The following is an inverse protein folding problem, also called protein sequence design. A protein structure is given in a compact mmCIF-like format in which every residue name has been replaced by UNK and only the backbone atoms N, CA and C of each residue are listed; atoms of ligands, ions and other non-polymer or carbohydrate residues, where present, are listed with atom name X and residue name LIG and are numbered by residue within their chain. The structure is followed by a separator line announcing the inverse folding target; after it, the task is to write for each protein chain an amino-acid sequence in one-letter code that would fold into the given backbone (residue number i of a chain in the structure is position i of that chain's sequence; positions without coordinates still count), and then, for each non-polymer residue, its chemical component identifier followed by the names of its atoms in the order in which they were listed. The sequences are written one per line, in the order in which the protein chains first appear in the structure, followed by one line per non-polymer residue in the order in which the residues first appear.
data_IF_865840026963
#
_entry.id   IF_865840026963
#
_cell.length_a   1.000
_cell.length_b   1.000
_cell.length_c   1.000
_cell.angle_alpha   90.00
_cell.angle_beta   90.00
_cell.angle_gamma   90.00
#
_symmetry.space_group_name_H-M   'P 1'
#
loop_
_entity.id
_entity.type
_entity.pdbx_description
1 polymer ?
#
# COMPACT_ATOMS: atom_id res chain seq x y z
N UNK A 1 34.33 4.93 -18.55
CA UNK A 1 32.86 6.44 -18.80
C UNK A 1 31.99 5.97 -17.61
N UNK A 2 31.00 5.13 -18.57
CA UNK A 2 29.62 4.79 -17.77
C UNK A 2 29.74 4.29 -16.08
N UNK A 3 30.75 3.68 -15.60
CA UNK A 3 31.06 3.69 -14.14
C UNK A 3 30.82 4.76 -13.07
N UNK A 4 31.78 5.65 -14.24
CA UNK A 4 32.06 7.05 -13.27
C UNK A 4 30.25 8.16 -13.04
N UNK A 5 29.86 8.15 -14.34
CA UNK A 5 28.15 8.49 -14.62
C UNK A 5 27.59 8.10 -13.66
N UNK A 6 27.66 6.28 -13.22
CA UNK A 6 26.84 5.77 -12.02
C UNK A 6 26.89 6.39 -11.45
N UNK A 7 28.22 5.89 -10.78
CA UNK A 7 28.55 6.70 -9.34
C UNK A 7 27.84 8.12 -8.87
N UNK A 8 28.25 8.65 -9.53
CA UNK A 8 27.61 10.13 -9.48
C UNK A 8 26.05 10.06 -9.51
N UNK A 9 25.30 9.55 -10.48
CA UNK A 9 23.93 9.16 -10.13
C UNK A 9 23.59 8.69 -8.81
N UNK A 10 24.62 7.78 -8.10
CA UNK A 10 23.95 7.07 -7.29
C UNK A 10 24.38 7.85 -5.81
N UNK A 11 25.38 9.18 -5.93
CA UNK A 11 25.72 10.25 -4.96
C UNK A 11 24.31 10.83 -4.75
N UNK A 12 24.63 11.55 -5.96
CA UNK A 12 23.12 12.98 -6.32
C UNK A 12 22.17 12.49 -6.11
N UNK A 13 21.50 11.97 -6.96
CA UNK A 13 20.38 11.32 -6.67
C UNK A 13 19.42 10.79 -5.61
N UNK A 14 19.79 10.30 -4.39
CA UNK A 14 19.04 10.07 -3.06
C UNK A 14 19.38 10.77 -2.08
N UNK A 15 20.13 12.20 -2.03
CA UNK A 15 19.86 13.36 -1.34
C UNK A 15 18.85 14.18 -1.66
N UNK A 16 19.04 14.10 -3.54
CA UNK A 16 17.68 14.88 -4.10
C UNK A 16 16.50 14.30 -3.79
N UNK A 17 16.32 13.26 -3.97
CA UNK A 17 14.89 12.18 -3.91
C UNK A 17 14.33 12.30 -2.36
N UNK A 18 15.26 12.56 -1.32
CA UNK A 18 14.93 12.51 -0.43
C UNK A 18 14.51 14.41 -0.08
N UNK A 19 15.40 15.12 -0.39
CA UNK A 19 14.82 16.76 -0.48
C UNK A 19 13.52 16.55 -0.99
N UNK A 20 13.26 16.21 -2.54
CA UNK A 20 11.83 16.61 -3.10
C UNK A 20 10.93 16.07 -1.62
N UNK A 21 11.02 14.89 -1.48
CA UNK A 21 9.75 14.22 -0.37
C UNK A 21 9.82 15.13 0.58
N UNK A 22 10.76 15.47 1.15
CA UNK A 22 10.82 16.98 2.23
C UNK A 22 10.25 17.63 1.87
N UNK A 23 10.30 18.29 0.91
CA UNK A 23 9.38 19.85 0.49
C UNK A 23 8.41 19.38 0.03
N UNK A 24 7.68 18.10 -0.58
CA UNK A 24 6.67 17.44 -0.26
C UNK A 24 5.72 17.36 0.81
N UNK A 25 6.39 17.23 1.61
CA UNK A 25 5.89 16.66 3.31
C UNK A 25 5.38 18.17 3.59
N UNK A 26 6.55 19.12 3.60
CA UNK A 26 6.53 20.94 4.26
C UNK A 26 5.13 21.28 3.07
N UNK A 27 4.95 21.17 2.08
CA UNK A 27 4.17 22.05 0.97
C UNK A 27 2.78 21.20 0.98
N UNK A 28 2.56 19.76 1.50
CA UNK A 28 1.12 19.33 1.59
C UNK A 28 0.42 19.39 2.89
N UNK A 29 -0.45 19.06 3.08
CA UNK A 29 -1.27 18.95 4.76
C UNK A 29 -1.90 17.57 4.87
N UNK A 30 -1.07 17.26 5.92
CA UNK A 30 -1.14 15.47 6.17
C UNK A 30 -2.55 15.41 6.63
N UNK A 31 -3.27 14.43 6.28
CA UNK A 31 -4.13 14.30 7.06
C UNK A 31 -4.26 12.01 7.71
N UNK A 32 -4.13 11.76 8.46
CA UNK A 32 -4.09 10.22 8.35
C UNK A 32 -5.46 9.97 9.19
N UNK A 33 -5.78 8.94 8.25
CA UNK A 33 -6.95 8.40 8.94
C UNK A 33 -6.99 6.84 8.89
N UNK A 34 -7.31 6.06 10.16
CA UNK A 34 -7.06 4.90 10.75
C UNK A 34 -5.89 4.53 11.01
N UNK A 35 -4.69 5.53 11.72
CA UNK A 35 -4.11 5.54 12.16
C UNK A 35 -3.80 5.09 13.66
N UNK A 36 -4.50 4.87 13.93
CA UNK A 36 -5.19 4.85 15.56
C UNK A 36 -4.64 2.87 15.44
N UNK A 37 -5.16 1.87 14.40
CA UNK A 37 -5.38 0.82 14.45
C UNK A 37 -3.45 0.38 14.55
N UNK A 38 -2.85 1.28 13.51
CA UNK A 38 -1.22 0.92 13.74
C UNK A 38 -0.98 1.15 15.25
N UNK A 39 -1.12 2.03 15.79
CA UNK A 39 -0.41 2.69 16.59
C UNK A 39 -0.71 1.53 17.91
N UNK A 40 -2.10 0.63 17.71
CA UNK A 40 -2.73 0.08 18.84
C UNK A 40 -1.51 -1.48 19.27
N UNK A 41 -1.66 -1.83 17.38
CA UNK A 41 -0.97 -2.87 16.98
C UNK A 41 0.77 -2.61 17.68
N UNK A 42 1.26 -1.16 18.07
CA UNK A 42 2.77 -1.21 18.12
C UNK A 42 3.01 -1.24 19.44
N UNK A 43 1.81 -0.47 20.42
CA UNK A 43 1.64 -0.33 21.60
C UNK A 43 1.17 -1.60 22.48
N UNK A 44 1.03 -2.82 21.59
CA UNK A 44 1.06 -4.01 22.08
C UNK A 44 2.10 -4.95 21.60
N UNK A 45 3.00 -4.22 21.60
CA UNK A 45 4.78 -4.59 20.85
C UNK A 45 4.78 -5.56 19.62
N UNK A 46 3.71 -5.57 18.77
CA UNK A 46 3.59 -6.26 17.55
C UNK A 46 4.12 -6.01 16.14
N UNK A 47 4.98 -6.52 15.09
CA UNK A 47 5.27 -6.13 14.28
C UNK A 47 4.24 -6.69 12.97
N UNK A 48 4.62 -5.54 12.24
CA UNK A 48 3.48 -5.36 11.12
C UNK A 48 3.47 -5.68 9.42
N UNK A 49 3.06 -5.70 8.69
CA UNK A 49 2.95 -5.92 7.16
C UNK A 49 2.52 -4.73 6.57
N UNK A 50 2.95 -4.01 6.28
CA UNK A 50 2.88 -2.77 5.73
C UNK A 50 2.73 -3.26 4.34
N UNK A 51 1.09 -3.52 4.18
CA UNK A 51 0.90 -3.45 2.47
C UNK A 51 0.53 -2.10 1.72
N UNK A 52 1.07 -1.85 0.75
CA UNK A 52 0.09 -0.56 -0.27
C UNK A 52 0.75 -0.76 -1.59
N UNK A 53 0.15 -0.19 -2.54
CA UNK A 53 0.42 -0.34 -4.40
C UNK A 53 1.10 0.05 -4.68
N UNK A 54 1.50 0.24 -5.54
CA UNK A 54 2.92 0.42 -6.41
C UNK A 54 3.19 1.74 -6.97
N UNK A 55 1.78 2.06 -6.93
CA UNK A 55 1.42 3.91 -7.70
C UNK A 55 1.40 4.64 -6.32
N UNK A 56 1.66 4.02 -5.42
CA UNK A 56 1.40 4.61 -3.66
C UNK A 56 2.80 5.33 -3.09
N UNK A 57 3.91 4.46 -4.04
CA UNK A 57 5.38 4.12 -2.84
C UNK A 57 5.70 5.70 -2.69
N UNK A 58 5.54 6.73 -3.23
CA UNK A 58 6.26 8.37 -3.34
C UNK A 58 6.12 9.07 -1.98
N UNK A 59 5.06 8.50 -1.20
CA UNK A 59 4.40 9.48 -0.25
C UNK A 59 5.15 8.57 1.01
N UNK A 60 4.78 7.23 1.12
CA UNK A 60 4.67 5.96 2.02
C UNK A 60 5.99 5.98 2.88
N UNK A 61 7.44 6.24 2.57
CA UNK A 61 8.14 6.73 3.76
C UNK A 61 7.64 7.36 4.70
N UNK A 62 6.89 8.55 4.59
CA UNK A 62 6.58 9.28 5.84
C UNK A 62 5.03 9.19 6.14
N UNK A 63 4.59 8.35 5.86
CA UNK A 63 3.06 7.65 6.43
C UNK A 63 3.11 7.07 7.86
N UNK A 64 3.71 6.42 8.35
CA UNK A 64 4.00 6.44 9.97
C UNK A 64 5.81 6.77 10.51
N UNK A 65 5.56 7.94 11.04
CA UNK A 65 6.66 8.77 12.05
C UNK A 65 7.53 8.03 12.45
N UNK A 66 9.01 7.91 12.08
CA UNK A 66 9.92 7.06 12.81
C UNK A 66 9.90 5.57 12.95
N UNK A 67 9.03 4.96 11.98
CA UNK A 67 8.59 3.63 11.49
C UNK A 67 10.34 3.13 10.86
N UNK A 68 10.87 1.96 11.80
CA UNK A 68 12.09 1.31 10.67
C UNK A 68 11.02 -0.24 10.57
N UNK A 69 11.35 -0.15 8.98
CA UNK A 69 10.65 -1.55 8.35
C UNK A 69 11.90 -1.81 7.64
N UNK A 70 11.56 -3.08 7.19
CA UNK A 70 12.39 -3.72 6.06
C UNK A 70 11.29 -3.62 5.15
N UNK A 71 11.90 -2.67 3.29
CA UNK A 71 10.85 -2.89 2.33
C UNK A 71 11.35 -4.29 1.36
N UNK A 72 10.61 -4.59 0.52
CA UNK A 72 10.93 -5.45 -0.60
C UNK A 72 11.39 -4.69 -1.17
N UNK A 73 12.53 -4.74 -2.16
CA UNK A 73 13.08 -3.44 -2.56
C UNK A 73 13.27 -4.56 -4.14
N UNK A 74 13.11 -4.60 -5.67
CA UNK A 74 13.93 -5.32 -6.71
C UNK A 74 15.51 -5.26 -7.17
N UNK A 75 16.41 -5.92 -7.09
CA UNK A 75 17.58 -6.31 -7.28
C UNK A 75 17.74 -5.31 -8.41
N UNK A 76 16.96 -4.54 -9.09
CA UNK A 76 17.98 -3.77 -10.56
C UNK A 76 18.10 -2.82 -10.06
N UNK A 77 18.59 -2.06 -11.19
CA UNK A 77 19.68 -0.53 -10.90
C UNK A 77 18.57 0.31 -10.08
N UNK A 78 17.20 0.52 -10.39
CA UNK A 78 16.47 1.41 -10.26
C UNK A 78 16.22 1.41 -8.77
N UNK A 79 15.61 -0.03 -8.39
CA UNK A 79 15.94 -0.99 -7.14
C UNK A 79 16.78 -0.41 -5.90
N UNK A 80 18.30 -0.11 -6.75
CA UNK A 80 19.55 0.58 -5.90
C UNK A 80 19.22 1.87 -5.11
N UNK A 81 18.61 2.62 -6.49
CA UNK A 81 18.31 4.23 -6.27
C UNK A 81 17.26 4.29 -4.98
N UNK A 82 15.92 3.64 -5.20
CA UNK A 82 15.02 3.69 -3.98
C UNK A 82 15.62 3.38 -3.02
N UNK A 83 16.30 2.23 -2.84
CA UNK A 83 16.83 2.05 -1.54
C UNK A 83 17.91 3.11 -0.38
N UNK A 84 18.78 3.66 -1.68
CA UNK A 84 19.53 4.60 -1.21
C UNK A 84 18.87 5.50 -0.51
N UNK A 85 17.78 6.18 -1.47
CA UNK A 85 16.43 7.40 -0.85
C UNK A 85 15.67 6.56 0.40
N UNK A 86 15.15 5.70 0.72
CA UNK A 86 14.57 4.92 1.86
C UNK A 86 15.34 4.71 3.25
N UNK A 87 16.45 4.77 2.88
CA UNK A 87 17.97 4.45 4.00
C UNK A 87 17.81 5.71 4.34
N UNK A 88 18.04 7.51 3.97
CA UNK A 88 17.39 8.90 4.30
C UNK A 88 16.62 8.63 5.39
N UNK A 89 15.24 7.82 5.48
CA UNK A 89 14.02 7.45 6.30
C UNK A 89 14.13 6.30 7.59
N UNK A 90 15.17 6.04 7.17
CA UNK A 90 15.22 4.91 8.14
C UNK A 90 15.08 3.29 8.05
N UNK A 91 14.66 3.51 6.73
CA UNK A 91 14.35 2.28 6.20
C UNK A 91 15.09 1.53 5.40
N UNK A 92 15.12 0.29 5.81
CA UNK A 92 15.87 -1.09 5.16
C UNK A 92 15.25 -1.77 3.81
N UNK A 93 15.97 -2.03 3.16
CA UNK A 93 15.45 -2.89 1.79
C UNK A 93 16.50 -4.61 2.16
N UNK A 94 14.93 -5.18 1.94
CA UNK A 94 14.94 -6.49 1.20
C UNK A 94 15.42 -6.50 0.06
N UNK A 95 16.50 -7.45 -0.63
CA UNK A 95 16.52 -7.46 -2.16
C UNK A 95 15.80 -8.52 -3.09
N UNK A 96 14.89 -8.14 -4.07
CA UNK A 96 14.27 -9.35 -4.62
C UNK A 96 13.20 -9.15 -5.08
N UNK A 97 12.59 -9.75 -5.99
CA UNK A 97 11.65 -9.37 -6.57
C UNK A 97 10.59 -10.87 -7.24
N UNK A 98 9.48 -10.94 -7.82
CA UNK A 98 8.85 -11.55 -7.94
C UNK A 98 9.61 -12.63 -9.64
N UNK A 99 9.97 -11.61 -10.04
CA UNK A 99 10.81 -11.80 -11.27
C UNK A 99 12.45 -12.41 -10.67
N UNK A 100 13.18 -11.72 -9.96
CA UNK A 100 14.81 -12.26 -9.23
C UNK A 100 14.59 -12.34 -7.80
N UNK A 101 15.05 -13.62 -7.49
CA UNK A 101 15.28 -14.15 -6.10
C UNK A 101 14.43 -13.64 -5.00
N UNK A 102 12.66 -13.70 -5.80
CA UNK A 102 11.77 -13.59 -5.04
C UNK A 102 11.29 -14.78 -3.44
N UNK A 103 11.89 -15.57 -3.86
CA UNK A 103 11.89 -16.78 -2.94
C UNK A 103 12.96 -16.73 -1.52
N UNK A 104 14.26 -16.27 -2.19
CA UNK A 104 15.54 -15.87 -0.52
C UNK A 104 14.89 -14.44 -0.60
N UNK A 105 14.25 -13.78 -1.09
CA UNK A 105 13.58 -12.16 -0.40
C UNK A 105 12.67 -12.89 0.78
N UNK A 106 11.76 -13.38 0.25
CA UNK A 106 10.71 -14.13 1.15
C UNK A 106 10.84 -14.60 1.97
N UNK A 107 12.04 -15.67 2.23
CA UNK A 107 12.53 -16.24 3.34
C UNK A 107 13.52 -15.43 4.27
N UNK A 108 13.90 -14.17 4.09
CA UNK A 108 14.34 -13.13 4.50
C UNK A 108 13.57 -12.41 5.44
N UNK A 109 12.37 -12.22 4.71
CA UNK A 109 11.51 -10.94 5.04
C UNK A 109 10.67 -11.79 6.36
N UNK A 110 10.75 -13.51 5.80
CA UNK A 110 10.16 -13.95 7.19
C UNK A 110 10.73 -14.93 8.51
N UNK A 111 12.17 -14.18 8.28
CA UNK A 111 13.23 -14.43 9.42
C UNK A 111 13.08 -12.84 10.01
N UNK A 112 12.85 -11.82 9.15
CA UNK A 112 12.53 -10.63 9.86
C UNK A 112 11.51 -10.18 10.95
N UNK A 113 10.71 -10.66 10.75
CA UNK A 113 9.18 -10.46 10.49
C UNK A 113 9.04 -11.41 11.99
N UNK A 114 10.01 -12.41 12.06
CA UNK A 114 9.36 -13.51 13.34
C UNK A 114 10.83 -13.02 14.54
N UNK A 115 11.78 -12.24 14.05
CA UNK A 115 12.55 -11.60 14.54
C UNK A 115 11.57 -10.03 15.06
N UNK A 116 10.64 -9.82 15.24
CA UNK A 116 9.99 -8.61 15.66
C UNK A 116 10.29 -7.38 14.71
N UNK A 117 10.82 -7.44 13.25
CA UNK A 117 11.36 -6.60 12.65
C UNK A 117 9.67 -6.13 11.84
N UNK A 118 9.28 -5.26 11.66
CA UNK A 118 8.12 -4.35 10.75
C UNK A 118 8.55 -4.45 9.16
N UNK A 119 7.45 -5.17 8.45
CA UNK A 119 8.07 -5.36 6.86
C UNK A 119 6.94 -4.50 5.76
N UNK A 120 7.54 -4.19 4.71
CA UNK A 120 6.57 -3.91 3.85
C UNK A 120 6.97 -3.86 2.47
N UNK A 121 5.93 -4.14 2.07
CA UNK A 121 5.92 -4.81 0.11
C UNK A 121 4.73 -4.17 -0.34
N UNK A 122 4.64 -4.35 -1.86
CA UNK A 122 3.96 -3.93 -2.46
C UNK A 122 3.15 -4.89 -3.20
N UNK A 123 1.75 -5.27 -2.92
CA UNK A 123 1.23 -6.88 -3.00
C UNK A 123 1.27 -6.87 -4.33
N UNK A 124 0.88 -5.89 -5.26
CA UNK A 124 0.54 -6.03 -7.09
C UNK A 124 1.72 -6.36 -7.61
N UNK A 125 2.91 -5.85 -7.24
CA UNK A 125 4.35 -6.45 -7.83
C UNK A 125 4.55 -5.62 -9.05
N UNK A 126 5.64 -5.19 -9.87
CA UNK A 126 5.88 -4.23 -10.44
C UNK A 126 5.34 -4.78 -12.14
N UNK A 127 4.75 -6.03 -12.27
CA UNK A 127 4.49 -6.76 -13.36
C UNK A 127 3.37 -6.80 -13.45
N UNK A 128 2.14 -6.85 -12.22
CA UNK A 128 0.67 -7.40 -12.08
C UNK A 128 -0.04 -6.53 -12.59
N UNK A 129 -1.21 -6.64 -13.12
CA UNK A 129 -2.24 -6.33 -12.94
C UNK A 129 -2.38 -4.90 -12.02
N UNK A 130 -2.70 -4.03 -12.04
CA UNK A 130 -2.89 -2.46 -11.27
C UNK A 130 -4.02 -3.02 -9.84
N UNK A 131 -3.49 -3.15 -8.67
CA UNK A 131 -4.34 -3.38 -7.41
C UNK A 131 -4.69 -4.45 -7.14
N UNK A 132 -4.06 -5.71 -7.79
CA UNK A 132 -4.27 -7.00 -7.72
C UNK A 132 -3.76 -7.46 -6.70
N UNK A 133 -3.62 -7.88 -5.42
CA UNK A 133 -2.64 -8.38 -4.10
C UNK A 133 -2.90 -10.14 -5.20
N UNK A 134 -0.97 -10.10 -5.04
CA UNK A 134 -0.47 -11.41 -5.17
C UNK A 134 -0.71 -12.14 -3.67
N UNK A 135 -0.61 -14.22 -3.61
CA UNK A 135 -0.42 -14.50 -2.85
C UNK A 135 0.98 -14.17 -1.76
N UNK A 136 1.53 -13.96 -2.17
CA UNK A 136 2.94 -13.55 -1.44
C UNK A 136 2.69 -12.81 0.08
N UNK A 137 1.60 -11.58 -0.08
CA UNK A 137 1.48 -10.95 1.45
C UNK A 137 0.78 -11.94 2.13
N UNK A 138 -0.18 -12.64 1.52
CA UNK A 138 -0.60 -13.59 2.71
C UNK A 138 0.60 -14.87 3.26
N UNK A 139 1.19 -15.21 2.35
CA UNK A 139 1.96 -16.18 2.71
C UNK A 139 2.67 -15.74 3.86
N UNK A 140 3.52 -14.51 3.57
CA UNK A 140 4.47 -14.00 4.48
C UNK A 140 3.41 -13.41 6.13
N UNK A 141 2.59 -13.00 5.80
CA UNK A 141 1.52 -12.83 7.01
C UNK A 141 1.80 -14.19 7.57
N UNK A 142 0.79 -15.71 7.13
CA UNK A 142 0.85 -16.59 7.52
C UNK A 142 2.06 -17.35 8.04
N UNK A 143 3.62 -17.28 7.37
CA UNK A 143 4.52 -17.45 8.10
C UNK A 143 5.16 -16.55 9.49
N UNK A 144 5.15 -15.41 9.70
CA UNK A 144 5.72 -14.58 10.33
C UNK A 144 4.42 -14.59 11.62
N UNK A 145 2.63 -14.32 11.69
CA UNK A 145 2.08 -14.48 12.31
C UNK A 145 2.17 -13.15 12.66
N UNK A 146 2.32 -12.18 11.45
CA UNK A 146 2.21 -10.40 11.60
C UNK A 146 0.89 -10.15 10.64
N UNK A 147 0.21 -9.18 11.40
CA UNK A 147 -0.76 -8.84 11.10
C UNK A 147 -0.58 -7.79 9.40
N UNK A 148 -1.29 -7.85 8.66
CA UNK A 148 -1.38 -7.17 7.79
C UNK A 148 -1.82 -5.43 7.67
N UNK A 149 -1.52 -4.90 7.45
CA UNK A 149 -1.85 -3.48 7.83
C UNK A 149 -2.29 -2.74 6.28
N UNK A 150 -3.31 -2.98 5.52
CA UNK A 150 -3.31 -2.01 3.93
C UNK A 150 -3.08 -0.46 4.87
N UNK A 151 -2.29 0.10 3.81
CA UNK A 151 -2.56 1.46 3.30
C UNK A 151 -2.47 1.98 1.98
N UNK A 152 -3.24 3.68 1.95
CA UNK A 152 -3.52 3.80 0.87
C UNK A 152 -3.42 5.34 0.63
N UNK A 153 -2.33 6.32 0.01
CA UNK A 153 -2.03 7.39 -0.45
C UNK A 153 -3.19 8.07 -1.63
N UNK A 154 -3.30 9.51 -1.34
CA UNK A 154 -4.41 10.02 -1.78
C UNK A 154 -4.21 11.60 -1.56
N UNK A 155 -4.02 12.13 -2.69
CA UNK A 155 -3.87 13.72 -2.53
C UNK A 155 -4.64 14.43 -3.46
N UNK A 156 -5.28 15.28 -2.81
CA UNK A 156 -6.65 15.96 -3.58
C UNK A 156 -6.43 17.69 -2.76
N UNK A 157 -6.28 18.25 -4.37
CA UNK A 157 -6.49 19.74 -4.28
C UNK A 157 -7.82 20.42 -3.14
N UNK A 158 -6.52 21.46 -2.42
CA UNK A 158 -7.71 22.37 -1.46
C UNK A 158 -9.41 22.62 -1.73
N UNK A 159 -9.65 22.57 -3.21
CA UNK A 159 -10.57 23.28 -3.95
C UNK A 159 -11.42 22.07 -4.56
N UNK A 160 -11.15 20.81 -4.68
CA UNK A 160 -12.26 19.69 -4.83
C UNK A 160 -13.71 19.72 -4.40
N UNK A 161 -13.60 20.58 -2.90
CA UNK A 161 -14.94 20.38 -2.16
C UNK A 161 -16.18 21.28 -2.91
N UNK A 162 -16.18 21.95 -3.88
CA UNK A 162 -16.80 22.90 -4.41
C UNK A 162 -17.11 22.76 -5.54
N UNK A 163 -16.89 21.79 -6.30
CA UNK A 163 -17.04 21.68 -7.60
C UNK A 163 -18.05 20.10 -7.65
N UNK A 164 -19.15 20.07 -7.99
CA UNK A 164 -19.88 18.51 -7.86
C UNK A 164 -19.18 18.03 -9.64
N UNK A 165 -17.99 17.01 -9.00
CA UNK A 165 -17.54 16.36 -9.96
C UNK A 165 -17.41 14.98 -8.72
N UNK A 166 -18.98 14.25 -8.95
CA UNK A 166 -19.08 13.01 -8.23
C UNK A 166 -17.84 11.83 -8.58
N UNK A 167 -16.75 11.77 -7.62
CA UNK A 167 -16.15 10.30 -7.85
C UNK A 167 -17.08 9.28 -6.98
N UNK A 168 -17.63 8.79 -8.16
CA UNK A 168 -18.23 7.42 -7.57
C UNK A 168 -17.27 6.57 -7.46
N UNK A 169 -17.09 6.40 -6.08
CA UNK A 169 -16.03 5.18 -5.34
C UNK A 169 -17.47 4.16 -5.98
N UNK A 170 -17.60 3.19 -6.13
CA UNK A 170 -18.30 2.07 -6.31
C UNK A 170 -17.85 0.93 -5.06
N UNK A 171 -17.77 1.36 -3.86
CA UNK A 171 -17.89 0.71 -2.35
C UNK A 171 -19.33 0.62 -2.17
N UNK A 172 -19.44 -0.54 -2.52
CA UNK A 172 -20.93 -1.34 -2.48
C UNK A 172 -20.98 -1.35 -0.54
N UNK A 173 -21.18 -0.52 -0.01
CA UNK A 173 -21.78 -0.73 0.95
C UNK A 173 -22.79 -1.42 1.29
N UNK A 174 -22.72 -2.87 1.78
CA UNK A 174 -24.37 -3.30 2.60
C UNK A 174 -24.30 -2.47 3.69
N UNK A 175 -25.57 -1.91 3.54
CA UNK A 175 -26.25 -1.50 4.53
C UNK A 175 -27.60 0.06 3.90
N UNK A 176 -28.72 -0.70 4.33
CA UNK A 176 -29.60 0.39 4.02
C UNK A 176 -29.62 1.84 4.68
N UNK A 177 -29.90 2.83 3.93
CA UNK A 177 -30.54 4.24 4.02
C UNK A 177 -31.78 4.60 5.05
N UNK A 178 -31.81 5.23 6.16
CA UNK A 178 -32.39 6.22 7.21
C UNK A 178 -32.05 7.66 6.10
N UNK A 179 -33.22 7.77 4.97
CA UNK A 179 -33.60 9.46 4.76
C UNK A 179 -32.37 10.21 5.10
N UNK A 180 -32.49 11.12 4.08
CA UNK A 180 -33.36 12.09 3.38
C UNK A 180 -32.78 12.70 2.01
N UNK A 181 -33.33 12.82 1.25
CA UNK A 181 -33.28 14.08 -0.19
C UNK A 181 -33.10 13.11 -1.35
N UNK A 182 -34.45 13.05 -1.94
CA UNK A 182 -34.29 12.71 -3.46
C UNK A 182 -34.44 13.77 -4.52
N UNK A 183 -32.95 13.99 -5.24
CA UNK A 183 -33.36 14.35 -6.98
C UNK A 183 -34.21 14.04 -7.19
N UNK A 184 -35.15 14.79 -8.13
CA UNK A 184 -36.36 14.58 -9.22
C UNK A 184 -35.70 14.50 -10.62
N UNK A 185 -36.26 13.03 -11.14
CA UNK A 185 -36.03 12.74 -12.45
C UNK A 185 -35.59 11.18 -12.83
N UNK A 186 -36.37 10.06 -12.39
CA UNK A 186 -36.60 9.43 -13.34
C UNK A 186 -37.93 8.45 -13.34
N UNK A 187 -38.18 8.18 -14.83
CA UNK A 187 -39.59 7.66 -14.97
C UNK A 187 -39.56 6.14 -14.24
N UNK A 188 -40.08 5.27 -13.69
CA UNK A 188 -39.60 3.64 -13.15
C UNK A 188 -40.16 3.13 -14.35
N UNK A 189 -39.59 2.20 -15.43
CA UNK A 189 -40.10 1.02 -16.13
C UNK A 189 -40.43 -0.03 -14.99
N UNK A 190 -41.28 -0.84 -15.15
CA UNK A 190 -42.39 -1.44 -14.26
C UNK A 190 -40.82 -3.02 -14.66
N UNK A 191 -41.38 -3.07 -13.03
CA UNK A 191 -40.81 -4.41 -12.45
C UNK A 191 -41.26 -5.93 -12.81
N UNK A 192 -40.43 -7.10 -14.15
CA UNK A 192 -40.90 -8.16 -14.06
C UNK A 192 -40.33 -8.91 -12.67
N UNK A 193 -41.89 -9.41 -12.56
CA UNK A 193 -41.59 -10.50 -11.28
C UNK A 193 -40.58 -11.62 -10.89
N UNK A 194 -40.00 -12.08 -9.86
CA UNK A 194 -39.95 -13.41 -9.57
C UNK A 194 -38.67 -14.36 -10.05
N UNK A 195 -37.85 -14.40 -9.12
CA UNK A 195 -36.80 -15.37 -9.09
C UNK A 195 -36.87 -16.27 -7.76
N UNK A 196 -36.94 -17.68 -7.78
CA UNK A 196 -36.87 -18.30 -6.80
C UNK A 196 -35.75 -18.33 -6.04
N UNK A 197 -35.74 -18.61 -4.66
CA UNK A 197 -34.82 -19.23 -3.98
C UNK A 197 -33.95 -20.92 -3.79
N UNK A 198 -33.10 -21.27 -4.79
CA UNK A 198 -32.52 -22.96 -4.59
C UNK A 198 -31.14 -22.84 -3.48
N UNK A 199 -31.12 -23.44 -2.35
CA UNK A 199 -29.99 -23.67 -1.80
C UNK A 199 -29.42 -24.64 -2.28
N UNK A 200 -27.97 -24.55 -2.46
CA UNK A 200 -27.40 -25.92 -2.34
C UNK A 200 -26.02 -25.70 -1.66
N UNK A 201 -26.11 -27.09 -0.94
CA UNK A 201 -25.17 -27.37 0.10
C UNK A 201 -24.26 -28.15 -0.28
N UNK A 202 -22.86 -27.28 -0.03
CA UNK A 202 -21.51 -27.65 -0.52
C UNK A 202 -20.80 -28.54 0.68
N UNK A 203 -20.71 -29.89 0.27
CA UNK A 203 -19.58 -30.31 1.54
C UNK A 203 -17.82 -30.66 0.98
N UNK A 204 -17.09 -30.25 1.81
CA UNK A 204 -15.99 -30.31 1.23
C UNK A 204 -15.04 -31.82 1.93
N UNK A 205 -14.26 -31.86 0.53
CA UNK A 205 -13.73 -33.25 0.91
C UNK A 205 -12.33 -33.35 1.87
#
# INVERSE_FOLDING_TARGET
MKRVTNAVKLAVVPPVGYAVIQILRRTMRWHTEGGEHVSRLFAEGRSVILAFWHAQQLMMPLAIPRLEAHVLISQHRDGELIRRIIARFGLDAVRGSSTRGGAEALRRMIRIGRSGGNLALTPDGPKGPRQVAKVGVVQLARATGCPIVPMAFGCSKKNSSRAGTGSSCPIRSLGAPSSWARPSGYRPTRPLTTWSACAGRWKRP
#
